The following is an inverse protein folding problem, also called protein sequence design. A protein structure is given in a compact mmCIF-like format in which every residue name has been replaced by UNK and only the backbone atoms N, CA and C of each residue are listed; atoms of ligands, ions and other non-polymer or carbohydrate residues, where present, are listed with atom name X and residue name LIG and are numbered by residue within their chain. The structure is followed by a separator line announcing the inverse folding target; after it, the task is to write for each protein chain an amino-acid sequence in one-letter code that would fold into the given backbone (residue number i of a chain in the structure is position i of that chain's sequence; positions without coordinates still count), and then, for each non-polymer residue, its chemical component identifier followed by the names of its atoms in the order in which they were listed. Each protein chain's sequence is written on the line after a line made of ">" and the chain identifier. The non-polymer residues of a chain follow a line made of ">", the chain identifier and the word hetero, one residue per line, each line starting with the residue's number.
data_IF_842584524259
#
_entry.id   IF_842584524259
#
_cell.length_a   1.000
_cell.length_b   1.000
_cell.length_c   1.000
_cell.angle_alpha   90.00
_cell.angle_beta   90.00
_cell.angle_gamma   90.00
#
_symmetry.space_group_name_H-M   'P 1'
#
loop_
_entity.id
_entity.type
_entity.pdbx_description
1 polymer ?
#
# COMPACT_ATOMS: atom_id res chain seq x y z
N UNK A 1 -28.92 -42.89 -32.98
CA UNK A 1 -28.23 -41.79 -33.97
C UNK A 1 -28.18 -40.74 -32.36
N UNK A 2 -27.52 -40.80 -31.21
CA UNK A 2 -27.30 -40.15 -30.46
C UNK A 2 -27.37 -38.32 -30.88
N UNK A 3 -28.71 -37.86 -30.59
CA UNK A 3 -28.87 -36.30 -30.25
C UNK A 3 -28.09 -35.57 -29.06
N UNK A 4 -27.20 -34.82 -29.45
CA UNK A 4 -26.53 -34.15 -28.92
C UNK A 4 -26.77 -33.44 -27.79
N UNK A 5 -25.51 -33.65 -26.93
CA UNK A 5 -24.84 -32.43 -26.07
C UNK A 5 -25.38 -31.00 -26.29
N UNK A 6 -26.10 -31.55 -24.81
CA UNK A 6 -26.06 -29.62 -23.92
C UNK A 6 -25.84 -30.01 -22.68
N UNK A 7 -24.74 -30.29 -22.42
CA UNK A 7 -23.95 -29.97 -21.00
C UNK A 7 -24.83 -28.53 -20.90
N UNK A 8 -25.29 -28.28 -20.63
CA UNK A 8 -25.64 -26.86 -19.58
C UNK A 8 -24.64 -26.39 -18.31
N UNK A 9 -23.06 -25.86 -18.88
CA UNK A 9 -22.63 -25.66 -18.17
C UNK A 9 -23.16 -24.17 -17.28
N UNK A 10 -23.66 -24.36 -16.08
CA UNK A 10 -23.94 -23.43 -15.27
C UNK A 10 -22.79 -22.17 -14.66
N UNK A 11 -22.20 -21.58 -15.36
CA UNK A 11 -20.85 -20.79 -15.23
C UNK A 11 -21.50 -19.88 -13.82
N UNK A 12 -21.84 -20.17 -12.65
CA UNK A 12 -21.94 -19.48 -11.81
C UNK A 12 -20.49 -18.25 -11.77
N UNK A 13 -20.90 -17.36 -12.52
CA UNK A 13 -20.10 -16.03 -12.18
C UNK A 13 -20.30 -15.38 -10.80
N UNK A 14 -18.97 -15.36 -10.35
CA UNK A 14 -19.36 -14.32 -9.49
C UNK A 14 -19.37 -13.37 -9.49
N UNK A 15 -20.86 -12.64 -9.19
CA UNK A 15 -20.68 -11.09 -8.80
C UNK A 15 -19.68 -10.70 -7.94
N UNK A 16 -18.91 -10.38 -8.37
CA UNK A 16 -18.24 -9.29 -7.76
C UNK A 16 -19.18 -7.96 -7.25
N UNK A 17 -20.13 -7.58 -6.22
CA UNK A 17 -20.40 -6.91 -5.93
C UNK A 17 -19.31 -5.57 -5.40
N UNK A 18 -19.05 -5.10 -6.45
CA UNK A 18 -18.04 -4.05 -6.03
C UNK A 18 -19.35 -2.76 -5.35
N UNK A 19 -19.25 -2.97 -3.66
CA UNK A 19 -19.93 -2.10 -3.16
C UNK A 19 -19.14 -1.15 -2.96
N UNK A 20 -19.62 0.19 -3.33
CA UNK A 20 -19.74 1.52 -2.73
C UNK A 20 -19.20 1.14 -1.20
N UNK A 21 -17.48 1.70 -0.92
CA UNK A 21 -17.22 1.16 0.76
C UNK A 21 -15.99 2.52 1.07
N UNK A 22 -16.21 2.63 2.03
CA UNK A 22 -15.33 3.98 3.21
C UNK A 22 -13.73 2.73 2.87
N UNK A 23 -13.04 3.78 2.11
CA UNK A 23 -11.46 2.87 2.08
C UNK A 23 -10.42 3.86 3.08
N UNK A 24 -10.03 3.30 3.60
CA UNK A 24 -8.60 3.41 4.49
C UNK A 24 -6.98 3.23 3.93
N UNK A 25 -6.41 4.60 3.73
CA UNK A 25 -5.28 4.01 3.03
C UNK A 25 -4.08 4.93 3.81
N UNK A 26 -2.55 4.30 3.42
CA UNK A 26 -1.54 5.12 3.85
C UNK A 26 -0.73 4.56 3.05
N UNK A 27 0.76 5.62 2.78
CA UNK A 27 1.96 5.29 1.95
C UNK A 27 3.04 4.45 2.74
N UNK A 28 3.03 3.81 2.11
CA UNK A 28 4.69 3.48 3.12
C UNK A 28 5.83 2.81 2.22
N UNK A 29 7.13 2.67 2.63
CA UNK A 29 8.45 2.48 1.77
C UNK A 29 9.37 1.65 2.93
N UNK A 30 10.15 0.73 2.89
CA UNK A 30 11.03 0.27 3.57
C UNK A 30 11.90 -0.01 2.81
N UNK A 31 12.78 1.07 4.03
CA UNK A 31 14.62 0.46 3.82
C UNK A 31 15.28 -0.38 4.23
N UNK A 32 15.91 -1.30 3.84
CA UNK A 32 16.58 -2.21 5.00
C UNK A 32 18.05 -2.04 4.38
N UNK A 33 19.34 -1.76 5.83
CA UNK A 33 20.21 -1.62 5.66
C UNK A 33 21.14 -3.33 6.01
N UNK A 34 21.72 -3.86 5.56
CA UNK A 34 22.02 -5.18 6.03
C UNK A 34 23.92 -4.82 6.97
N UNK A 35 23.88 -5.11 8.55
CA UNK A 35 24.75 -4.46 8.99
C UNK A 35 25.60 -5.38 8.94
N UNK A 36 25.32 -6.43 9.64
CA UNK A 36 25.70 -7.94 9.02
C UNK A 36 25.23 -9.23 8.46
N UNK A 37 25.64 -9.70 7.68
CA UNK A 37 24.99 -10.87 7.19
C UNK A 37 24.94 -12.11 7.90
N UNK A 38 25.95 -12.20 8.42
CA UNK A 38 26.33 -13.76 9.30
C UNK A 38 25.58 -13.42 10.79
N UNK A 39 25.36 -12.33 11.36
CA UNK A 39 24.67 -12.28 12.66
C UNK A 39 23.00 -11.70 12.34
N UNK A 40 22.69 -11.67 10.97
CA UNK A 40 21.29 -11.27 10.48
C UNK A 40 21.12 -9.98 11.37
N UNK A 41 22.20 -9.08 11.23
CA UNK A 41 21.63 -7.85 11.89
C UNK A 41 21.45 -7.20 10.68
N UNK A 42 19.90 -6.19 11.05
CA UNK A 42 19.47 -5.69 9.68
C UNK A 42 19.01 -4.37 10.39
N UNK A 43 19.17 -3.52 10.15
CA UNK A 43 18.58 -1.94 10.34
C UNK A 43 17.45 -1.63 9.22
N UNK A 44 16.40 -0.97 9.79
CA UNK A 44 15.02 -0.84 8.95
C UNK A 44 14.84 0.57 9.22
N UNK A 45 14.64 1.23 8.04
CA UNK A 45 13.84 2.70 8.32
C UNK A 45 12.74 2.93 6.92
N UNK A 46 11.52 2.70 7.83
CA UNK A 46 10.49 2.98 7.05
C UNK A 46 9.53 4.54 7.18
N UNK A 47 9.88 4.84 5.52
CA UNK A 47 9.17 5.85 5.19
C UNK A 47 7.53 5.65 5.20
N UNK A 48 6.84 6.34 5.62
CA UNK A 48 5.40 6.44 5.49
C UNK A 48 4.69 7.94 5.51
N UNK A 49 3.79 8.06 5.22
CA UNK A 49 2.71 8.90 5.55
C UNK A 49 2.16 9.39 7.00
N UNK A 50 2.06 10.84 7.20
CA UNK A 50 1.59 11.02 9.07
C UNK A 50 0.71 10.25 9.43
N UNK A 51 -0.53 9.69 8.49
CA UNK A 51 -1.94 9.64 8.89
C UNK A 51 -2.39 8.00 7.92
N UNK A 52 -3.35 7.65 8.41
CA UNK A 52 -4.42 7.44 7.48
C UNK A 52 -5.33 8.26 6.85
N UNK A 53 -5.49 8.26 5.76
CA UNK A 53 -6.38 8.46 4.80
C UNK A 53 -7.58 8.18 4.09
N UNK A 54 -8.74 8.97 4.18
CA UNK A 54 -9.61 8.25 3.77
C UNK A 54 -10.43 8.89 1.98
N UNK A 55 -10.73 7.91 1.22
CA UNK A 55 -11.56 8.29 0.49
C UNK A 55 -12.73 7.12 0.56
N UNK A 56 -13.68 7.44 -0.71
CA UNK A 56 -14.82 6.78 -1.03
C UNK A 56 -14.48 6.03 -2.09
N UNK A 57 -14.64 4.38 -2.72
CA UNK A 57 -14.22 3.96 -4.07
C UNK A 57 -15.54 3.98 -4.72
N UNK A 58 -16.71 4.50 -4.66
CA UNK A 58 -17.77 4.56 -5.48
C UNK A 58 -18.01 3.35 -6.25
N UNK A 59 -18.09 2.61 -7.17
CA UNK A 59 -18.86 1.41 -7.72
C UNK A 59 -17.47 0.42 -7.60
N UNK A 60 -16.37 0.50 -7.32
CA UNK A 60 -15.27 -0.16 -7.40
C UNK A 60 -14.80 -0.46 -5.32
N UNK A 61 -14.07 -2.16 -6.07
CA UNK A 61 -13.41 -2.09 -4.58
C UNK A 61 -12.28 -1.04 -4.09
N UNK A 62 -12.06 -1.29 -3.08
CA UNK A 62 -10.81 -0.41 -2.24
C UNK A 62 -9.50 -0.54 -3.04
N UNK A 63 -9.44 -1.41 -3.46
CA UNK A 63 -8.01 -1.85 -3.91
C UNK A 63 -7.72 -1.35 -5.49
N UNK A 64 -9.32 -1.33 -6.02
CA UNK A 64 -8.77 -0.91 -7.62
C UNK A 64 -9.40 0.57 -7.70
N UNK A 65 -9.97 1.08 -6.92
CA UNK A 65 -10.37 2.46 -6.74
C UNK A 65 -9.36 3.01 -6.23
N UNK A 66 -8.12 2.62 -5.17
CA UNK A 66 -7.01 3.19 -4.49
C UNK A 66 -5.79 3.24 -6.13
N UNK A 67 -5.64 2.14 -6.49
CA UNK A 67 -4.90 2.30 -7.48
C UNK A 67 -4.77 2.82 -8.44
N UNK A 68 -6.46 3.12 -9.54
CA UNK A 68 -6.56 3.98 -10.07
C UNK A 68 -6.64 5.26 -10.39
N UNK A 69 -6.59 5.77 -9.04
CA UNK A 69 -6.23 7.06 -8.16
C UNK A 69 -4.84 7.41 -7.77
N UNK A 70 -3.81 6.65 -7.90
CA UNK A 70 -2.61 6.67 -7.50
C UNK A 70 -1.74 6.88 -8.72
N UNK A 71 -2.27 6.37 -9.76
CA UNK A 71 -1.43 7.24 -10.94
C UNK A 71 -1.53 8.29 -10.91
N UNK A 72 -2.53 9.25 -11.42
CA UNK A 72 -2.08 10.67 -11.67
C UNK A 72 -1.80 11.15 -10.52
N UNK A 73 -1.46 10.75 -9.32
CA UNK A 73 -0.08 11.60 -8.21
C UNK A 73 1.08 11.34 -7.79
N UNK A 74 1.43 9.83 -8.82
CA UNK A 74 2.55 9.30 -8.14
C UNK A 74 3.70 9.88 -8.51
N UNK A 75 3.80 10.94 -9.70
CA UNK A 75 5.08 12.01 -9.57
C UNK A 75 5.40 12.54 -8.71
N UNK A 76 4.47 13.21 -7.77
CA UNK A 76 4.24 14.04 -6.52
C UNK A 76 4.53 13.19 -5.17
N UNK A 77 3.86 12.23 -5.35
CA UNK A 77 4.13 10.99 -4.36
C UNK A 77 5.91 10.43 -4.28
N UNK A 78 6.50 10.30 -5.50
CA UNK A 78 7.57 9.66 -5.81
C UNK A 78 8.66 11.19 -5.44
N UNK A 79 8.15 11.68 -5.51
CA UNK A 79 9.39 13.56 -5.22
C UNK A 79 9.41 13.53 -3.74
N UNK A 80 8.27 13.62 -2.85
CA UNK A 80 8.01 13.57 -1.32
C UNK A 80 8.87 11.97 -1.09
N UNK A 81 8.42 11.08 -1.51
CA UNK A 81 9.37 10.43 -1.01
C UNK A 81 10.78 10.34 -1.14
N UNK A 82 11.27 10.79 -2.31
CA UNK A 82 12.59 10.73 -2.67
C UNK A 82 13.46 11.87 -2.09
N UNK A 83 12.44 12.79 -1.28
CA UNK A 83 13.35 14.03 -0.87
C UNK A 83 13.65 13.50 0.42
N UNK A 84 12.92 12.49 1.59
CA UNK A 84 12.99 12.02 2.42
C UNK A 84 13.91 10.84 2.35
N UNK A 85 13.80 10.02 1.66
CA UNK A 85 14.98 8.56 1.17
C UNK A 85 16.30 8.92 0.76
N UNK A 86 16.87 10.00 0.06
CA UNK A 86 17.73 10.80 -0.20
C UNK A 86 18.45 10.89 1.13
N UNK A 87 18.14 10.99 2.54
CA UNK A 87 19.06 11.22 3.42
C UNK A 87 18.93 10.42 4.46
N UNK A 88 18.55 9.06 4.05
CA UNK A 88 18.35 7.88 4.43
C UNK A 88 19.45 6.88 3.91
N UNK A 89 20.60 6.82 4.36
CA UNK A 89 21.19 5.67 3.64
C UNK A 89 21.08 4.08 3.59
N UNK A 90 19.92 3.67 3.73
CA UNK A 90 19.31 2.59 4.04
C UNK A 90 18.52 2.46 2.51
N UNK A 91 17.81 3.67 2.03
CA UNK A 91 17.26 3.54 0.90
C UNK A 91 17.94 3.92 -0.22
N UNK A 92 17.72 2.48 -1.62
CA UNK A 92 18.16 2.93 -2.49
C UNK A 92 17.01 4.11 -3.46
N UNK A 93 17.95 5.09 -3.39
CA UNK A 93 16.98 6.38 -3.65
C UNK A 93 17.84 6.52 -5.02
N UNK A 94 17.01 7.19 -6.35
CA UNK A 94 15.78 6.97 -6.18
C UNK A 94 14.82 5.58 -6.20
N UNK A 95 13.85 6.12 -5.49
CA UNK A 95 12.63 5.00 -5.01
C UNK A 95 12.10 5.31 -6.96
N UNK A 96 11.74 3.68 -6.99
CA UNK A 96 10.86 3.46 -8.66
C UNK A 96 9.48 3.44 -8.50
N UNK A 97 9.07 3.13 -7.14
CA UNK A 97 7.82 3.28 -6.58
C UNK A 97 7.08 3.34 -4.76
N UNK A 98 6.48 3.42 -4.70
CA UNK A 98 5.90 3.55 -3.03
C UNK A 98 5.12 2.66 -3.11
N UNK A 99 4.91 1.70 -1.65
CA UNK A 99 3.53 0.71 -1.45
C UNK A 99 2.35 1.44 -0.95
N UNK A 100 1.13 1.62 -1.37
CA UNK A 100 0.07 2.17 -1.05
C UNK A 100 -0.58 0.46 -0.40
N UNK A 101 -1.20 0.93 1.06
CA UNK A 101 -1.85 0.22 2.07
C UNK A 101 -3.48 0.55 1.66
N UNK A 102 -4.11 -0.23 1.66
CA UNK A 102 -5.52 0.28 1.88
C UNK A 102 -6.96 -0.95 1.99
N UNK A 103 -7.45 -0.37 2.91
CA UNK A 103 -8.62 -1.34 3.62
C UNK A 103 -9.72 -0.71 3.46
N UNK A 104 -10.31 -2.14 3.60
CA UNK A 104 -12.32 -1.59 3.53
C UNK A 104 -12.44 -1.32 5.12
N UNK A 105 -11.76 -1.43 6.35
CA UNK A 105 -12.10 -1.43 7.45
C UNK A 105 -10.84 -0.80 8.06
N UNK A 106 -12.10 0.29 9.02
CA UNK A 106 -10.89 1.36 9.59
C UNK A 106 -9.92 0.95 10.90
N UNK A 107 -10.91 -0.54 11.14
CA UNK A 107 -9.92 -0.61 12.89
C UNK A 107 -8.78 -1.60 12.15
N UNK A 108 -8.78 -2.68 11.18
CA UNK A 108 -7.80 -2.90 10.46
C UNK A 108 -6.86 -2.28 10.02
N UNK A 109 -7.39 -0.83 9.36
CA UNK A 109 -6.26 -0.08 8.95
C UNK A 109 -5.63 0.64 9.82
N UNK A 110 -5.86 0.95 11.17
CA UNK A 110 -5.58 1.15 12.52
C UNK A 110 -4.30 0.15 12.77
N UNK A 111 -5.14 -0.90 13.31
CA UNK A 111 -3.90 -1.80 13.76
C UNK A 111 -2.65 -2.17 12.61
N UNK A 112 -2.80 -1.92 11.47
CA UNK A 112 -1.58 -2.19 10.69
C UNK A 112 -1.18 -0.52 10.87
N UNK A 113 -1.56 0.41 10.55
CA UNK A 113 -0.66 1.39 11.03
C UNK A 113 0.13 1.93 11.85
N UNK A 114 -0.72 1.35 13.22
CA UNK A 114 0.11 1.27 14.47
C UNK A 114 1.31 0.59 14.99
N UNK A 115 1.44 -0.30 14.16
CA UNK A 115 2.22 -1.59 13.92
C UNK A 115 3.62 -1.08 12.86
N UNK A 116 2.82 -0.43 11.56
CA UNK A 116 4.01 0.29 11.40
C UNK A 116 4.52 1.33 11.85
N UNK A 117 4.37 2.05 12.34
CA UNK A 117 4.94 3.59 13.24
C UNK A 117 5.87 2.82 14.21
N UNK A 118 5.23 1.85 14.99
CA UNK A 118 6.05 0.95 15.83
C UNK A 118 7.77 0.84 15.81
N UNK A 119 8.25 1.61 16.45
CA UNK A 119 9.74 1.91 16.54
C UNK A 119 10.65 0.80 17.58
N UNK A 120 11.59 -0.37 17.01
CA UNK A 120 12.09 -0.86 18.12
C UNK A 120 13.83 -0.19 17.94
N UNK A 121 14.78 -0.48 18.68
CA UNK A 121 16.25 -0.80 18.20
C UNK A 121 16.88 -0.94 16.70
N UNK A 122 16.16 -2.08 16.13
CA UNK A 122 16.46 -2.09 14.51
C UNK A 122 15.25 -1.37 13.77
N UNK A 123 14.56 -0.46 14.34
CA UNK A 123 13.57 -0.35 13.18
C UNK A 123 13.16 1.44 13.65
N UNK A 124 13.99 2.36 12.82
CA UNK A 124 13.01 3.56 12.71
C UNK A 124 11.82 3.91 11.75
N UNK A 125 11.14 5.05 12.43
CA UNK A 125 10.11 5.38 11.03
C UNK A 125 10.29 6.66 10.95
N UNK A 126 9.89 7.39 9.55
CA UNK A 126 10.19 9.04 9.29
C UNK A 126 8.99 8.69 8.81
N UNK A 127 7.94 9.74 9.15
CA UNK A 127 7.29 10.48 8.56
C UNK A 127 7.34 11.29 7.00
N UNK A 128 6.69 11.49 5.93
CA UNK A 128 6.41 11.89 5.00
C UNK A 128 5.64 13.03 4.68
N UNK A 129 5.06 14.31 4.82
CA UNK A 129 4.69 15.24 4.81
C UNK A 129 4.23 15.52 3.47
N UNK A 130 3.03 16.53 3.47
CA UNK A 130 2.60 17.22 1.96
C UNK A 130 2.55 16.57 1.34
N UNK A 131 1.96 15.09 1.06
CA UNK A 131 1.49 14.05 0.45
C UNK A 131 -0.12 14.54 -0.21
N UNK A 132 0.08 13.97 -1.94
CA UNK A 132 -1.31 14.11 -2.57
C UNK A 132 -2.25 13.27 -1.51
N UNK A 133 -3.76 12.86 -2.13
CA UNK A 133 -4.64 12.40 -1.59
C UNK A 133 -5.30 11.61 -2.57
N UNK A 134 -5.96 10.63 -2.41
CA UNK A 134 -6.36 9.72 -3.65
C UNK A 134 -7.74 10.13 -3.97
#
# INVERSE_FOLDING_TARGET
>A
MSLRLFVTLLVMAPLAIARAGDCYYYWSHQCVEVLDASKRQLRQTVLMSPSINYFNSGAQSCDTAANSRQEPVAAKLLEAFNSTAEKVRACNAPLSQVSLRVFENPQKATWHYNRATRTTDNKSVLTVDNLPFL
#
